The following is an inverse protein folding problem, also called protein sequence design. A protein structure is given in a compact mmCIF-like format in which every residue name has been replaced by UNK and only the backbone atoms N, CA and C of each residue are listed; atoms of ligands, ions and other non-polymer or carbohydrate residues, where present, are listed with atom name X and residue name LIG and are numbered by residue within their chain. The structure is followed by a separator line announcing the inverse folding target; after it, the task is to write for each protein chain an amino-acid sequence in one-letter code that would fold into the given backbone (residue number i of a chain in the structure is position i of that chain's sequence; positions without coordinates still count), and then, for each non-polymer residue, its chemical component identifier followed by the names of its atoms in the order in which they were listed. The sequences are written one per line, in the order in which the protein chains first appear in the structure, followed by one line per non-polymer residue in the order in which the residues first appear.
data_IF_309124376039
#
_entry.id   IF_309124376039
#
_cell.length_a   1.000
_cell.length_b   1.000
_cell.length_c   1.000
_cell.angle_alpha   90.00
_cell.angle_beta   90.00
_cell.angle_gamma   90.00
#
_symmetry.space_group_name_H-M   'P 1'
#
loop_
_entity.id
_entity.type
_entity.pdbx_description
1 polymer ?
#
# COMPACT_ATOMS: atom_id res chain seq x y z
N UNK A 1 -15.33 0.45 -29.33
CA UNK A 1 -15.12 0.01 -28.11
C UNK A 1 -14.01 -0.37 -27.73
N UNK A 2 -13.61 -0.12 -26.29
CA UNK A 2 -12.43 -0.61 -26.17
C UNK A 2 -12.81 -2.16 -25.10
N UNK A 3 -12.22 -2.82 -25.17
CA UNK A 3 -12.55 -3.86 -24.10
C UNK A 3 -11.32 -4.74 -23.95
N UNK A 4 -11.49 -6.23 -23.05
CA UNK A 4 -10.47 -6.50 -22.49
C UNK A 4 -9.73 -7.75 -24.09
N UNK A 5 -10.20 -7.40 -24.89
CA UNK A 5 -10.01 -8.08 -26.20
C UNK A 5 -8.81 -7.64 -26.94
N UNK A 6 -9.49 -6.34 -27.04
CA UNK A 6 -8.56 -5.37 -28.16
C UNK A 6 -7.80 -4.42 -27.68
N UNK A 7 -7.73 -4.56 -25.98
CA UNK A 7 -7.04 -3.44 -25.15
C UNK A 7 -5.42 -3.71 -25.60
N UNK A 8 -4.51 -2.48 -25.84
CA UNK A 8 -3.06 -2.96 -26.11
C UNK A 8 -2.59 -3.37 -24.93
N UNK A 9 -1.34 -4.47 -25.21
CA UNK A 9 -0.50 -4.82 -23.71
C UNK A 9 0.65 -4.30 -23.84
N UNK A 10 1.49 -3.87 -22.37
CA UNK A 10 1.39 -4.16 -21.40
C UNK A 10 0.02 -3.46 -20.89
N UNK A 11 -0.60 -3.87 -19.71
CA UNK A 11 -1.70 -2.48 -19.29
C UNK A 11 -2.26 -3.08 -17.77
N UNK A 12 -1.78 -2.06 -17.32
CA UNK A 12 -2.92 -2.67 -15.92
C UNK A 12 -4.63 -1.74 -16.17
N UNK A 13 -5.62 -3.13 -15.87
CA UNK A 13 -6.99 -3.05 -15.65
C UNK A 13 -7.35 -2.64 -14.24
N UNK A 14 -7.55 -1.53 -13.87
CA UNK A 14 -8.48 -1.52 -12.60
C UNK A 14 -9.74 -1.69 -12.90
N UNK A 15 -10.55 -2.46 -12.06
CA UNK A 15 -12.39 -2.56 -12.27
C UNK A 15 -12.94 -1.40 -11.03
N UNK A 16 -13.57 -0.89 -11.60
CA UNK A 16 -14.22 0.05 -10.54
C UNK A 16 -15.07 -0.85 -9.79
N UNK A 17 -15.72 -1.54 -10.13
CA UNK A 17 -17.23 -2.39 -9.49
C UNK A 17 -16.03 -3.44 -8.33
N UNK A 18 -15.12 -3.58 -8.27
CA UNK A 18 -14.16 -4.21 -7.56
C UNK A 18 -13.49 -3.53 -6.13
N UNK A 19 -13.35 -2.29 -6.64
CA UNK A 19 -12.99 -0.78 -6.12
C UNK A 19 -14.12 -0.36 -5.05
N UNK A 20 -14.79 -0.54 -5.74
CA UNK A 20 -16.26 0.06 -4.63
C UNK A 20 -16.35 -1.00 -3.84
N UNK A 21 -16.79 -2.40 -4.14
CA UNK A 21 -17.14 -3.57 -3.10
C UNK A 21 -15.98 -3.45 -1.78
N UNK A 22 -14.26 -3.12 -1.99
CA UNK A 22 -13.84 -2.84 -1.15
C UNK A 22 -13.87 -1.65 -0.27
N UNK A 23 -14.37 -0.35 -0.86
CA UNK A 23 -14.73 0.88 -0.59
C UNK A 23 -16.31 0.82 0.80
N UNK A 24 -17.04 -0.20 -0.06
CA UNK A 24 -18.18 -0.54 0.73
C UNK A 24 -17.92 -1.28 2.47
N UNK A 25 -17.10 -2.43 2.21
CA UNK A 25 -16.70 -3.21 3.30
C UNK A 25 -15.47 -2.05 3.95
N UNK A 26 -14.87 -1.47 3.73
CA UNK A 26 -14.24 -0.36 4.49
C UNK A 26 -15.14 0.36 5.46
N UNK A 27 -15.83 0.85 4.53
CA UNK A 27 -16.98 2.15 5.20
C UNK A 27 -17.68 0.83 6.19
N UNK A 28 -18.48 0.13 5.98
CA UNK A 28 -19.01 -1.18 7.25
C UNK A 28 -17.94 -1.05 8.25
N UNK A 29 -16.81 -1.42 8.57
CA UNK A 29 -16.11 -1.57 9.26
C UNK A 29 -15.23 0.05 10.11
N UNK A 30 -15.42 0.75 9.54
CA UNK A 30 -15.33 2.43 9.85
C UNK A 30 -16.73 2.62 10.19
N UNK A 31 -17.66 2.27 10.32
CA UNK A 31 -19.21 2.83 10.75
C UNK A 31 -19.34 1.88 12.12
N UNK A 32 -19.18 0.24 12.14
CA UNK A 32 -19.29 -0.39 13.18
C UNK A 32 -18.16 -0.14 14.44
N UNK A 33 -16.86 -0.12 13.83
CA UNK A 33 -15.89 0.16 15.04
C UNK A 33 -15.84 1.12 15.50
N UNK A 34 -16.62 2.64 14.33
CA UNK A 34 -16.61 3.81 15.31
C UNK A 34 -14.83 4.55 15.11
N UNK A 35 -13.97 3.76 14.29
CA UNK A 35 -12.55 4.47 14.34
C UNK A 35 -12.09 4.77 12.57
N UNK A 36 -11.29 5.73 12.66
CA UNK A 36 -10.75 6.49 11.22
C UNK A 36 -10.40 5.55 10.44
N UNK A 37 -10.49 5.13 9.40
CA UNK A 37 -9.36 4.47 8.55
C UNK A 37 -8.56 4.99 7.17
N UNK A 38 -8.13 5.15 6.92
CA UNK A 38 -7.50 5.86 5.64
C UNK A 38 -6.34 5.73 4.48
N UNK A 39 -6.32 6.21 3.10
CA UNK A 39 -5.73 5.32 2.38
C UNK A 39 -4.05 5.48 2.81
N UNK A 40 -3.47 4.31 2.34
CA UNK A 40 -2.10 4.43 2.32
C UNK A 40 -1.52 4.98 1.07
N UNK A 41 -1.17 5.86 0.67
CA UNK A 41 -0.49 6.32 -0.72
C UNK A 41 0.51 5.12 -1.44
N UNK A 42 1.14 4.85 -0.23
CA UNK A 42 2.60 4.18 -0.80
C UNK A 42 2.02 2.30 -1.49
N UNK A 43 0.67 2.15 -1.46
CA UNK A 43 -0.04 0.70 -1.37
C UNK A 43 -0.10 1.05 -2.96
N UNK A 44 -0.60 2.65 -3.25
CA UNK A 44 -1.81 2.52 -4.05
C UNK A 44 -1.96 4.18 -4.59
N UNK A 45 -1.30 4.90 -6.10
CA UNK A 45 -1.54 6.05 -5.81
C UNK A 45 -2.05 6.66 -7.58
N UNK A 46 -3.16 5.64 -7.69
CA UNK A 46 -3.56 6.05 -8.71
C UNK A 46 -4.62 7.22 -9.33
N UNK A 47 -4.42 8.33 -9.15
CA UNK A 47 -5.27 9.48 -8.89
C UNK A 47 -6.02 10.10 -9.47
N UNK A 48 -6.59 9.37 -10.82
CA UNK A 48 -7.50 8.68 -11.60
C UNK A 48 -8.14 8.65 -11.16
N UNK A 49 -8.09 7.32 -10.24
CA UNK A 49 -9.41 6.54 -9.74
C UNK A 49 -9.67 7.26 -8.10
N UNK A 50 -8.91 8.45 -8.14
CA UNK A 50 -9.66 8.89 -6.66
C UNK A 50 -10.85 9.63 -6.20
N UNK A 51 -11.65 10.25 -7.50
CA UNK A 51 -13.14 10.79 -7.53
C UNK A 51 -13.85 9.48 -7.17
N UNK A 52 -13.97 7.96 -6.82
CA UNK A 52 -14.54 7.17 -6.68
C UNK A 52 -14.54 7.15 -5.23
N UNK A 53 -13.19 7.16 -4.34
CA UNK A 53 -12.62 6.90 -3.29
C UNK A 53 -13.31 8.25 -2.56
N UNK A 54 -13.43 9.49 -3.07
CA UNK A 54 -13.69 10.41 -2.82
C UNK A 54 -15.26 10.86 -2.32
N UNK A 55 -16.30 9.72 -2.96
CA UNK A 55 -17.42 9.64 -3.10
C UNK A 55 -17.77 8.89 -1.22
N UNK A 56 -16.37 8.03 -0.61
CA UNK A 56 -16.61 7.86 0.51
C UNK A 56 -16.32 8.35 1.48
N UNK A 57 -15.36 9.36 0.97
CA UNK A 57 -14.85 10.50 2.00
C UNK A 57 -13.47 10.54 2.76
N UNK A 58 -13.00 9.70 1.76
CA UNK A 58 -11.36 8.47 2.20
C UNK A 58 -10.55 9.82 2.66
N UNK A 59 -9.84 9.90 3.69
CA UNK A 59 -8.76 10.49 4.02
C UNK A 59 -7.19 9.67 3.76
N UNK A 60 -5.99 10.16 3.74
CA UNK A 60 -4.93 9.14 3.48
C UNK A 60 -3.80 9.87 4.11
N UNK A 61 -2.66 8.93 3.80
CA UNK A 61 -1.39 9.16 4.81
C UNK A 61 -0.24 9.12 3.57
N UNK A 62 0.61 9.84 3.53
CA UNK A 62 1.28 10.31 2.82
C UNK A 62 2.45 10.24 3.28
N UNK A 63 3.56 9.55 2.70
CA UNK A 63 5.45 9.01 2.72
C UNK A 63 6.11 10.31 2.39
N UNK A 64 5.66 10.89 1.40
CA UNK A 64 6.22 11.71 0.89
C UNK A 64 5.90 13.57 0.23
N UNK A 65 6.53 14.09 -0.07
CA UNK A 65 5.86 15.84 -0.16
C UNK A 65 4.99 15.49 -1.66
N UNK A 66 5.56 14.61 -2.24
CA UNK A 66 4.63 14.17 -4.10
C UNK A 66 3.71 13.32 -3.89
N UNK A 67 3.14 12.70 -2.55
CA UNK A 67 2.24 11.87 -1.80
C UNK A 67 1.15 12.96 -1.30
N UNK A 68 2.10 13.51 -0.23
CA UNK A 68 1.23 15.31 0.07
C UNK A 68 0.43 15.98 -0.96
N UNK A 69 1.13 16.12 -2.14
CA UNK A 69 0.33 17.09 -3.04
C UNK A 69 -0.79 16.62 -3.90
N UNK A 70 -0.29 15.04 -4.12
CA UNK A 70 -1.32 14.48 -4.88
C UNK A 70 -2.28 14.22 -3.59
N UNK A 71 -2.70 13.87 -2.67
CA UNK A 71 -3.52 14.05 -1.67
C UNK A 71 -4.50 15.09 -1.76
N UNK A 72 -4.03 16.33 -1.66
CA UNK A 72 -4.49 17.70 -1.52
C UNK A 72 -5.05 18.09 -2.94
N UNK A 73 -4.28 17.65 -4.36
CA UNK A 73 -4.91 17.95 -5.45
C UNK A 73 -6.08 16.98 -5.84
N UNK A 74 -6.00 16.00 -5.94
CA UNK A 74 -7.03 14.76 -6.27
C UNK A 74 -7.83 14.16 -4.97
N UNK A 75 -7.49 14.16 -3.83
CA UNK A 75 -8.56 13.33 -2.73
C UNK A 75 -9.22 14.13 -1.72
N UNK A 76 -8.36 14.61 -1.20
CA UNK A 76 -8.79 15.26 0.22
C UNK A 76 -7.84 16.32 1.25
N UNK A 77 -8.44 17.61 1.85
CA UNK A 77 -7.52 18.34 2.44
C UNK A 77 -6.85 17.64 3.67
N UNK A 78 -7.61 16.05 4.23
CA UNK A 78 -7.20 15.06 5.73
C UNK A 78 -5.89 14.70 5.05
N UNK A 79 -4.75 15.27 5.14
CA UNK A 79 -3.93 14.06 4.99
C UNK A 79 -3.22 14.21 6.28
N UNK A 80 -2.82 12.33 6.48
CA UNK A 80 -1.71 12.28 7.35
C UNK A 80 -0.20 12.33 7.07
N UNK A 81 0.89 12.49 7.62
CA UNK A 81 1.66 12.06 7.08
C UNK A 81 2.89 12.05 8.06
N UNK A 82 3.75 10.82 7.41
CA UNK A 82 4.62 10.19 8.15
C UNK A 82 5.97 9.57 6.97
N UNK A 83 6.80 9.99 7.44
CA UNK A 83 8.45 9.54 7.06
C UNK A 83 9.45 9.07 7.63
N UNK A 84 10.17 8.05 7.83
CA UNK A 84 11.25 7.99 8.45
C UNK A 84 12.11 9.05 8.97
N UNK A 85 12.44 9.87 7.79
CA UNK A 85 12.96 10.66 8.13
C UNK A 85 12.64 12.18 7.76
N UNK A 86 12.15 13.20 8.50
CA UNK A 86 12.18 14.37 7.70
C UNK A 86 13.23 15.44 7.63
N UNK A 87 13.39 16.12 6.65
CA UNK A 87 14.64 17.14 6.04
C UNK A 87 14.14 18.71 6.52
N UNK A 88 15.06 18.99 6.62
CA UNK A 88 15.16 20.54 7.08
C UNK A 88 14.46 21.49 5.84
N UNK A 89 14.22 21.52 4.60
CA UNK A 89 13.98 21.80 3.44
C UNK A 89 12.94 21.71 3.14
N UNK A 90 12.35 20.22 3.71
CA UNK A 90 10.76 20.12 3.02
C UNK A 90 9.75 19.94 4.46
N UNK A 91 10.18 20.09 5.64
CA UNK A 91 9.65 20.09 6.32
C UNK A 91 7.93 20.80 6.82
N UNK A 92 8.65 22.06 6.71
CA UNK A 92 7.17 22.99 6.79
C UNK A 92 6.62 23.25 5.51
N UNK A 93 6.89 22.20 4.86
CA UNK A 93 5.68 22.15 3.63
C UNK A 93 4.92 20.85 4.54
N UNK A 94 5.62 20.02 4.90
CA UNK A 94 4.73 18.72 5.32
C UNK A 94 3.70 19.33 6.55
N UNK A 95 4.10 20.44 7.29
CA UNK A 95 3.05 21.23 8.47
C UNK A 95 2.43 21.52 8.00
N UNK A 96 2.73 22.57 6.84
CA UNK A 96 1.59 23.28 5.83
C UNK A 96 0.54 22.97 5.13
N UNK A 97 0.51 21.31 5.10
CA UNK A 97 -0.18 20.62 4.53
C UNK A 97 -0.70 19.47 5.12
N UNK A 98 -0.55 18.97 6.43
CA UNK A 98 -0.94 17.97 7.10
C UNK A 98 -1.80 18.47 8.49
N UNK A 99 -2.53 17.49 8.45
CA UNK A 99 -4.01 17.53 9.47
C UNK A 99 -3.52 16.78 11.01
N UNK A 100 -2.13 15.33 10.55
CA UNK A 100 -2.02 14.80 11.47
C UNK A 100 -0.22 14.85 10.97
N UNK A 101 0.65 14.38 11.33
CA UNK A 101 2.48 14.53 11.39
C UNK A 101 2.78 13.34 12.32
N UNK A 102 3.20 12.84 12.03
CA UNK A 102 3.96 11.30 12.82
C UNK A 102 5.37 11.36 12.46
N UNK A 103 6.11 11.61 13.56
CA UNK A 103 7.78 12.02 13.78
C UNK A 103 8.14 10.47 14.15
N UNK A 104 9.41 9.73 13.59
CA UNK A 104 9.54 8.46 13.43
C UNK A 104 10.51 8.31 14.72
N UNK A 105 11.23 9.51 15.67
CA UNK A 105 11.62 9.14 16.57
C UNK A 105 11.76 11.08 17.67
N UNK A 106 12.17 10.69 18.66
CA UNK A 106 12.09 11.86 19.68
C UNK A 106 13.46 13.04 18.91
N UNK A 107 14.73 12.14 18.72
CA UNK A 107 15.90 12.98 18.15
C UNK A 107 15.02 13.83 16.45
N UNK A 108 13.72 13.53 16.05
CA UNK A 108 13.28 14.24 15.34
C UNK A 108 12.44 15.18 15.78
N UNK A 109 12.02 14.92 16.68
CA UNK A 109 10.72 15.54 17.74
C UNK A 109 11.55 17.29 17.79
N UNK A 110 12.56 16.75 19.18
CA UNK A 110 13.35 17.78 19.56
C UNK A 110 14.17 18.58 18.12
N UNK A 111 14.10 18.02 16.82
CA UNK A 111 14.95 19.15 15.58
C UNK A 111 13.71 20.15 15.39
N UNK A 112 12.46 19.43 15.27
CA UNK A 112 11.50 20.31 14.06
C UNK A 112 10.41 20.21 15.19
N UNK A 113 10.05 19.88 16.48
CA UNK A 113 8.86 19.91 16.92
C UNK A 113 8.32 21.52 17.44
N UNK A 114 9.12 22.85 17.30
CA UNK A 114 9.12 24.27 17.81
C UNK A 114 8.66 24.68 16.74
N UNK A 115 8.97 24.14 15.28
CA UNK A 115 7.87 24.79 13.94
C UNK A 115 6.51 24.24 13.99
N UNK A 116 6.43 22.71 14.90
CA UNK A 116 4.81 22.76 14.62
C UNK A 116 4.07 23.31 16.00
N UNK A 117 4.89 23.63 17.23
CA UNK A 117 4.12 24.26 18.31
C UNK A 117 3.95 25.85 17.75
N UNK A 118 4.74 26.24 16.73
CA UNK A 118 4.77 27.65 16.21
C UNK A 118 4.14 27.57 15.29
N UNK A 119 3.92 26.91 14.36
CA UNK A 119 2.29 26.99 13.44
C UNK A 119 1.09 26.78 13.83
N UNK A 120 0.97 25.85 15.11
CA UNK A 120 -0.13 25.95 15.70
C UNK A 120 -0.27 27.26 17.06
N UNK A 121 0.34 27.96 17.21
CA UNK A 121 0.29 29.21 17.65
C UNK A 121 -0.39 30.41 16.85
N UNK A 122 0.11 30.29 15.86
CA UNK A 122 -0.55 30.94 14.93
C UNK A 122 -1.77 30.79 14.02
N UNK A 123 -2.05 29.68 14.10
CA UNK A 123 -3.36 29.25 13.23
C UNK A 123 -3.72 28.50 13.53
N UNK A 124 -4.62 28.65 15.03
CA UNK A 124 -4.88 27.66 15.71
C UNK A 124 -6.63 27.21 15.08
N UNK A 125 -6.85 27.48 14.25
CA UNK A 125 -7.96 27.32 13.18
C UNK A 125 -7.47 26.09 12.29
N UNK A 126 -6.51 25.54 12.23
CA UNK A 126 -5.47 25.16 11.28
C UNK A 126 -4.79 24.10 12.28
N UNK A 127 -5.19 23.45 13.17
CA UNK A 127 -3.93 22.78 14.50
C UNK A 127 -3.54 21.99 13.46
N UNK A 128 -2.70 21.36 13.84
CA UNK A 128 -1.58 20.06 13.50
C UNK A 128 -2.02 18.96 14.53
N UNK A 129 -2.02 18.20 14.58
CA UNK A 129 -1.87 17.05 15.74
C UNK A 129 -0.72 16.20 15.57
N UNK A 130 0.20 16.50 16.55
CA UNK A 130 1.79 16.12 16.33
C UNK A 130 1.76 14.29 17.04
N UNK A 131 1.98 13.40 16.16
CA UNK A 131 2.46 11.96 16.63
C UNK A 131 3.93 11.32 16.56
N UNK A 132 4.50 10.31 17.87
CA UNK A 132 4.92 9.62 17.93
C UNK A 132 4.72 8.48 17.09
N UNK A 133 6.17 7.42 16.72
CA UNK A 133 5.74 6.55 16.20
C UNK A 133 6.72 5.51 17.19
N UNK A 134 5.97 4.74 17.39
CA UNK A 134 6.52 3.79 18.74
C UNK A 134 6.36 2.03 18.17
N UNK A 135 7.57 1.47 18.63
CA UNK A 135 7.83 0.26 18.25
C UNK A 135 7.38 -0.99 19.23
N UNK A 136 6.42 -1.45 18.90
CA UNK A 136 5.78 -2.65 20.49
C UNK A 136 6.58 -4.19 19.92
N UNK A 137 7.88 -3.86 19.43
CA UNK A 137 9.00 -4.86 19.60
C UNK A 137 7.81 -6.26 19.44
N UNK A 138 6.78 -6.45 18.72
CA UNK A 138 6.15 -7.58 18.55
C UNK A 138 5.36 -7.48 16.89
N UNK A 139 5.72 -8.09 15.98
CA UNK A 139 5.62 -8.44 15.10
C UNK A 139 4.75 -10.16 14.67
N UNK A 140 4.07 -10.57 14.08
CA UNK A 140 3.40 -11.80 13.03
C UNK A 140 4.22 -11.80 11.50
N UNK A 141 4.88 -11.03 11.06
CA UNK A 141 5.35 -10.84 9.92
C UNK A 141 6.39 -11.09 9.87
N UNK A 142 6.42 -12.91 9.11
CA UNK A 142 7.34 -14.33 9.07
C UNK A 142 8.45 -13.13 7.86
N UNK A 143 8.44 -12.91 7.14
CA UNK A 143 9.40 -12.07 5.84
C UNK A 143 10.17 -10.96 6.39
N UNK A 144 11.40 -10.95 6.79
CA UNK A 144 12.14 -9.51 7.32
C UNK A 144 12.12 -8.24 6.70
N UNK A 145 11.96 -8.21 5.46
CA UNK A 145 11.89 -7.08 4.52
C UNK A 145 10.82 -6.55 4.76
N UNK A 146 10.11 -7.10 5.78
CA UNK A 146 8.90 -6.28 5.49
C UNK A 146 7.80 -6.47 6.98
N UNK A 147 8.85 -6.92 7.98
CA UNK A 147 9.01 -7.00 9.32
C UNK A 147 9.60 -5.45 10.07
N UNK A 148 8.60 -4.55 10.39
CA UNK A 148 8.94 -3.53 10.79
C UNK A 148 9.26 -3.02 12.51
N UNK A 149 8.81 -4.41 13.12
CA UNK A 149 9.21 -4.36 14.12
C UNK A 149 10.51 -5.36 14.44
N UNK A 150 11.53 -5.87 13.59
CA UNK A 150 12.73 -6.47 13.57
C UNK A 150 13.73 -5.73 14.48
N UNK A 151 14.44 -6.53 15.65
CA UNK A 151 16.08 -6.10 16.47
C UNK A 151 16.32 -5.05 15.27
N UNK A 152 16.87 -4.06 15.68
CA UNK A 152 17.64 -3.14 14.87
C UNK A 152 16.55 -2.30 13.81
N UNK A 153 15.19 -2.35 14.06
CA UNK A 153 14.44 -1.56 12.73
C UNK A 153 14.55 -0.72 12.85
N UNK A 154 14.52 0.42 11.87
CA UNK A 154 14.45 2.13 11.86
C UNK A 154 13.67 2.94 12.24
N UNK A 155 12.13 1.89 12.80
CA UNK A 155 10.81 2.66 12.75
C UNK A 155 10.44 2.40 14.18
N UNK A 156 10.26 3.61 14.70
CA UNK A 156 9.88 3.92 16.18
C UNK A 156 10.58 4.18 17.05
N UNK A 157 9.83 4.81 18.45
CA UNK A 157 10.78 4.23 19.68
C UNK A 157 10.47 3.52 20.24
N UNK A 158 11.54 2.83 21.09
CA UNK A 158 11.05 1.59 21.70
C UNK A 158 10.51 2.42 23.72
N UNK A 159 10.21 1.48 23.90
CA UNK A 159 9.12 2.03 25.40
C UNK A 159 10.29 2.63 26.21
N UNK A 160 11.51 1.87 26.39
CA UNK A 160 12.20 2.27 27.13
C UNK A 160 12.98 4.03 27.23
N UNK A 161 12.55 4.42 25.59
CA UNK A 161 12.94 5.69 25.37
C UNK A 161 11.98 6.45 25.99
N UNK A 162 10.74 6.41 26.26
CA UNK A 162 9.64 6.98 26.43
C UNK A 162 9.12 6.41 28.23
N UNK A 163 10.04 6.49 28.77
CA UNK A 163 10.46 6.27 30.28
C UNK A 163 10.38 7.45 31.24
N UNK A 164 10.57 8.86 30.56
CA UNK A 164 10.63 9.71 30.95
C UNK A 164 8.59 10.15 30.56
N UNK A 165 8.03 9.95 30.19
CA UNK A 165 6.95 10.17 29.69
C UNK A 165 7.10 10.52 27.95
N UNK A 166 5.65 11.42 27.40
CA UNK A 166 5.58 11.91 25.90
C UNK A 166 6.40 13.50 26.14
N UNK A 167 6.81 13.77 25.25
CA UNK A 167 7.25 15.14 24.69
C UNK A 167 6.38 16.19 24.59
N UNK A 168 6.27 17.46 25.53
CA UNK A 168 5.23 18.53 25.36
C UNK A 168 5.04 18.98 23.85
N UNK A 169 3.51 18.57 23.39
CA UNK A 169 3.13 18.62 22.05
C UNK A 169 3.33 17.38 21.43
N UNK A 170 3.50 16.78 22.06
CA UNK A 170 2.69 15.23 20.87
C UNK A 170 1.25 14.75 21.54
N UNK A 171 0.56 14.53 20.40
CA UNK A 171 -0.65 14.49 20.93
C UNK A 171 -1.29 13.15 20.70
N UNK A 172 0.06 12.54 19.82
CA UNK A 172 -1.02 10.91 19.68
C UNK A 172 0.45 9.69 19.19
N UNK A 173 -0.05 8.69 19.48
CA UNK A 173 1.33 7.23 18.91
C UNK A 173 0.56 6.99 17.71
N UNK A 174 1.23 6.51 17.10
CA UNK A 174 1.09 5.64 15.93
C UNK A 174 2.54 4.24 16.05
N UNK A 175 1.90 2.88 16.09
CA UNK A 175 2.47 2.17 15.30
C UNK A 175 2.42 1.63 14.64
N UNK A 176 3.10 0.48 13.71
CA UNK A 176 2.97 -0.27 12.35
C UNK A 176 3.56 -1.11 12.11
N UNK A 177 3.21 -2.89 13.13
CA UNK A 177 3.91 -3.99 12.90
C UNK A 177 3.11 -4.98 11.83
N UNK A 178 2.09 -4.94 11.25
CA UNK A 178 1.53 -5.66 10.48
C UNK A 178 1.98 -5.64 8.76
N UNK A 179 1.62 -6.48 8.04
CA UNK A 179 2.27 -6.73 7.02
C UNK A 179 0.75 -7.93 6.28
N UNK A 180 -0.29 -7.42 5.82
CA UNK A 180 -1.48 -8.70 5.54
C UNK A 180 -1.66 -9.36 6.09
N UNK A 181 -1.99 -8.71 7.36
CA UNK A 181 -2.65 -9.55 8.80
C UNK A 181 -3.79 -9.87 9.07
N UNK A 182 -4.35 -10.59 9.79
CA UNK A 182 -5.10 -10.83 10.21
C UNK A 182 -6.00 -10.14 11.21
N UNK A 183 -7.28 -10.21 12.08
CA UNK A 183 -7.80 -9.38 12.94
C UNK A 183 -7.09 -10.14 14.53
N UNK A 184 -6.74 -11.18 14.58
CA UNK A 184 -5.74 -11.88 15.42
C UNK A 184 -4.73 -11.29 15.58
N UNK A 185 -3.82 -11.09 14.42
CA UNK A 185 -2.64 -10.70 14.30
C UNK A 185 -2.65 -9.64 15.00
N UNK A 186 -3.64 -7.97 14.70
CA UNK A 186 -3.69 -7.12 15.67
C UNK A 186 -4.16 -6.96 16.99
N UNK A 187 -4.70 -8.25 17.59
CA UNK A 187 -4.64 -8.35 18.78
C UNK A 187 -3.58 -8.30 19.50
N UNK A 188 -3.02 -9.39 18.99
CA UNK A 188 -1.47 -9.86 19.68
C UNK A 188 -0.83 -8.76 19.30
N UNK A 189 -0.69 -7.56 18.56
CA UNK A 189 0.48 -6.53 18.32
C UNK A 189 0.04 -5.54 19.15
N UNK A 190 -1.65 -5.30 19.49
CA UNK A 190 -2.10 -4.47 20.32
C UNK A 190 -2.10 -4.87 21.56
N UNK A 191 -2.17 -5.88 22.12
CA UNK A 191 -1.42 -6.81 23.52
C UNK A 191 -0.09 -6.13 23.83
N UNK A 192 0.84 -6.56 23.39
CA UNK A 192 2.21 -5.93 23.63
C UNK A 192 2.12 -4.47 23.27
N UNK A 193 1.47 -3.69 22.67
CA UNK A 193 1.71 -2.20 22.19
C UNK A 193 1.26 -1.36 24.14
N UNK A 194 -0.30 -2.15 24.16
CA UNK A 194 -0.67 -1.83 25.29
C UNK A 194 0.03 -2.02 26.64
N UNK A 195 0.69 -3.53 26.79
CA UNK A 195 1.83 -3.77 27.94
C UNK A 195 3.00 -2.85 27.86
N UNK A 196 3.53 -2.02 26.68
CA UNK A 196 4.45 -1.12 27.02
C UNK A 196 4.23 0.20 26.88
N UNK A 197 3.04 0.38 26.02
CA UNK A 197 2.82 1.90 26.12
C UNK A 197 1.40 2.33 26.77
N UNK A 198 0.57 1.37 27.37
CA UNK A 198 -0.52 1.85 27.86
C UNK A 198 -0.46 2.82 28.93
N UNK A 199 0.42 3.33 29.83
CA UNK A 199 0.39 4.13 30.91
C UNK A 199 0.71 5.73 29.58
N UNK A 200 1.16 5.88 28.51
CA UNK A 200 0.58 6.71 27.81
C UNK A 200 -0.44 7.07 27.27
N UNK A 201 -1.25 6.00 27.16
CA UNK A 201 -2.96 6.36 26.55
C UNK A 201 -3.55 7.20 27.05
N UNK A 202 -3.76 7.33 28.62
CA UNK A 202 -4.29 8.90 28.88
C UNK A 202 -3.97 10.11 28.78
N UNK A 203 -2.75 10.57 27.99
CA UNK A 203 -2.08 11.36 27.32
C UNK A 203 -2.11 11.89 26.20
N UNK A 204 -3.00 10.92 25.52
CA UNK A 204 -2.72 11.16 24.07
C UNK A 204 -4.20 11.64 23.66
N UNK A 205 -4.42 11.81 22.09
CA UNK A 205 -5.99 12.03 21.51
C UNK A 205 -6.39 11.04 20.61
N UNK A 206 -5.16 10.70 20.26
CA UNK A 206 -5.28 9.29 18.66
C UNK A 206 -4.39 8.29 18.99
N UNK A 207 -4.63 7.04 18.30
CA UNK A 207 -3.53 6.11 18.54
C UNK A 207 -3.93 5.86 16.64
N UNK A 208 -2.66 5.69 16.14
CA UNK A 208 -2.88 5.46 14.62
C UNK A 208 -1.94 3.77 14.81
N UNK A 209 -2.76 2.58 14.83
CA UNK A 209 -2.05 1.60 14.46
C UNK A 209 -1.65 1.09 13.09
N UNK A 210 -1.72 1.60 12.55
CA UNK A 210 -0.75 1.21 10.91
C UNK A 210 -1.57 1.02 10.42
N UNK A 211 -0.61 0.08 9.08
CA UNK A 211 -1.47 -0.75 8.00
C UNK A 211 -1.00 -1.98 8.24
N UNK A 212 -1.10 -2.49 7.17
CA UNK A 212 -1.38 -4.19 7.28
C UNK A 212 -3.03 -5.05 7.48
N UNK A 213 -3.99 -4.13 7.61
CA UNK A 213 -5.18 -4.95 8.06
C UNK A 213 -5.37 -5.17 6.56
N UNK A 214 -5.40 -6.30 6.34
CA UNK A 214 -5.96 -7.19 4.86
C UNK A 214 -7.45 -7.12 4.96
N UNK A 215 -8.41 -6.36 5.42
CA UNK A 215 -10.22 -6.79 5.88
C UNK A 215 -10.57 -6.84 4.24
N UNK A 216 -9.95 -6.70 3.50
CA UNK A 216 -10.99 -7.09 2.18
C UNK A 216 -10.59 -8.08 1.56
N UNK A 217 -9.20 -9.12 2.29
CA UNK A 217 -9.11 -10.45 1.60
C UNK A 217 -10.19 -11.64 1.68
N UNK A 218 -10.69 -12.21 1.26
CA UNK A 218 -11.34 -13.27 1.55
C UNK A 218 -11.20 -14.05 2.42
N UNK A 219 -11.70 -14.50 3.54
CA UNK A 219 -12.16 -15.05 4.24
C UNK A 219 -11.87 -14.08 5.84
N UNK A 220 -11.45 -12.61 5.59
CA UNK A 220 -10.90 -12.03 6.93
C UNK A 220 -12.20 -11.83 7.58
N UNK A 221 -11.60 -12.09 9.14
CA UNK A 221 -13.23 -12.11 9.83
C UNK A 221 -13.03 -10.48 10.04
N UNK A 222 -13.98 -10.01 10.02
CA UNK A 222 -14.34 -8.16 9.81
C UNK A 222 -15.09 -7.98 11.67
N UNK A 223 -15.89 -9.13 12.15
CA UNK A 223 -16.42 -9.04 13.19
C UNK A 223 -15.40 -8.94 14.38
N UNK A 224 -14.52 -9.88 14.14
CA UNK A 224 -13.30 -9.74 15.49
C UNK A 224 -12.36 -8.86 14.93
N UNK A 225 -12.14 -8.02 13.97
CA UNK A 225 -11.67 -6.69 13.98
C UNK A 225 -12.54 -5.64 14.74
N UNK A 226 -13.82 -5.49 14.12
CA UNK A 226 -14.77 -4.45 14.90
C UNK A 226 -14.40 -5.26 16.52
N UNK A 227 -14.64 -6.21 16.96
CA UNK A 227 -14.46 -6.09 18.57
C UNK A 227 -13.30 -5.97 19.02
N UNK A 228 -12.26 -6.09 18.66
CA UNK A 228 -11.23 -5.94 18.99
C UNK A 228 -10.88 -4.62 19.07
N UNK A 229 -11.47 -3.65 18.31
CA UNK A 229 -11.25 -1.92 18.33
C UNK A 229 -12.33 -1.48 19.12
N UNK A 230 -13.52 -1.64 19.15
CA UNK A 230 -14.38 -1.59 19.97
C UNK A 230 -14.19 -1.52 21.30
N UNK A 231 -13.35 -2.94 22.08
CA UNK A 231 -12.68 -3.52 23.12
C UNK A 231 -11.10 -2.51 23.55
N UNK A 232 -10.91 -2.02 22.78
CA UNK A 232 -9.58 -1.16 23.00
C UNK A 232 -10.27 0.61 23.07
N UNK A 233 -10.91 0.75 22.22
CA UNK A 233 -12.11 2.12 22.65
C UNK A 233 -12.32 2.34 23.80
N UNK A 234 -13.18 1.28 24.63
CA UNK A 234 -13.99 1.10 26.08
C UNK A 234 -12.95 1.02 27.19
N UNK A 235 -11.46 0.45 26.91
CA UNK A 235 -10.62 0.95 27.82
C UNK A 235 -9.93 1.80 27.87
N UNK A 236 -10.13 2.68 26.52
CA UNK A 236 -9.17 3.79 26.49
C UNK A 236 -10.75 5.03 25.80
N UNK A 237 -11.38 5.50 26.62
CA UNK A 237 -12.30 6.46 26.22
C UNK A 237 -11.33 7.85 25.61
N UNK A 238 -11.90 8.86 24.68
CA UNK A 238 -11.58 10.10 23.92
C UNK A 238 -10.38 9.88 23.52
N UNK A 239 -9.69 8.55 23.23
CA UNK A 239 -8.66 8.09 22.27
C UNK A 239 -9.18 7.95 21.19
N UNK A 240 -8.90 8.45 19.68
CA UNK A 240 -9.11 8.13 18.88
C UNK A 240 -8.60 7.12 18.06
N UNK A 241 -8.97 6.28 17.28
CA UNK A 241 -8.67 4.77 16.40
C UNK A 241 -8.12 5.40 15.07
N UNK A 242 -7.34 5.09 14.54
CA UNK A 242 -6.77 5.90 13.10
C UNK A 242 -6.13 4.27 12.20
N UNK A 243 -6.66 3.90 11.28
CA UNK A 243 -5.81 2.44 10.76
C UNK A 243 -5.44 2.89 9.18
N UNK A 244 -4.48 2.80 8.90
CA UNK A 244 -3.78 3.35 7.47
C UNK A 244 -3.74 1.82 6.34
N UNK A 245 -4.45 0.99 6.46
CA UNK A 245 -4.48 -0.17 5.48
C UNK A 245 -4.08 0.66 3.90
N UNK A 246 -3.35 -0.48 3.48
CA UNK A 246 -3.26 0.30 1.78
C UNK A 246 -3.69 -0.58 0.85
N UNK A 247 -3.43 -2.02 0.83
CA UNK A 247 -3.36 -2.86 0.26
C UNK A 247 -4.67 -3.34 0.29
N UNK A 248 -5.53 -3.08 1.31
CA UNK A 248 -6.92 -3.32 1.37
C UNK A 248 -8.27 -2.50 0.55
N UNK A 249 -7.78 -1.45 0.07
CA UNK A 249 -8.16 -0.42 -0.54
C UNK A 249 -8.15 -1.03 -1.87
N UNK A 250 -7.23 -1.35 -2.45
CA UNK A 250 -6.80 -1.95 -4.29
C UNK A 250 -6.63 -3.75 -4.12
N UNK A 251 -6.55 -4.41 -2.98
CA UNK A 251 -6.94 -5.95 -3.15
C UNK A 251 -7.87 -6.20 -3.94
N UNK A 252 -7.50 -7.32 -5.20
CA UNK A 252 -7.92 -7.63 -6.32
C UNK A 252 -8.39 -7.22 -6.76
N UNK A 253 -8.71 -5.91 -7.06
CA UNK A 253 -9.09 -4.71 -7.85
C UNK A 253 -8.20 -4.49 -9.28
N UNK A 254 -7.41 -4.55 -9.76
CA UNK A 254 -6.83 -4.97 -11.15
C UNK A 254 -5.89 -6.08 -11.61
N UNK A 255 -5.60 -5.99 -12.17
CA UNK A 255 -5.05 -7.19 -13.27
C UNK A 255 -3.95 -6.41 -14.26
N UNK A 256 -2.74 -6.83 -14.27
CA UNK A 256 -2.00 -7.10 -15.07
C UNK A 256 -2.20 -8.22 -16.69
N UNK A 257 -2.71 -6.89 -17.89
CA UNK A 257 -3.09 -7.85 -18.95
C UNK A 257 -1.59 -8.28 -19.54
N UNK A 258 -1.30 -8.74 -20.41
CA UNK A 258 -0.20 -9.22 -20.90
C UNK A 258 -0.20 -9.97 -22.14
N UNK A 259 0.58 -10.11 -23.29
CA UNK A 259 0.86 -11.10 -24.40
C UNK A 259 2.14 -11.79 -24.43
N UNK A 260 1.94 -13.21 -24.42
CA UNK A 260 3.23 -13.74 -24.88
C UNK A 260 3.81 -13.31 -26.39
N UNK A 261 5.03 -13.50 -26.04
CA UNK A 261 5.75 -12.31 -27.46
C UNK A 261 6.67 -13.25 -28.40
N UNK A 262 7.28 -14.27 -27.12
CA UNK A 262 8.26 -15.43 -27.45
C UNK A 262 7.90 -16.97 -26.87
N UNK A 263 7.92 -17.73 -27.74
CA UNK A 263 7.94 -19.02 -26.80
C UNK A 263 9.39 -19.86 -27.36
N UNK A 264 10.08 -20.29 -26.31
CA UNK A 264 11.34 -21.09 -26.41
C UNK A 264 11.62 -22.43 -25.31
N UNK A 265 12.16 -22.81 -26.33
CA UNK A 265 13.02 -24.34 -24.89
C UNK A 265 14.17 -24.72 -25.09
N UNK A 266 14.73 -24.46 -23.94
CA UNK A 266 16.30 -24.68 -23.18
C UNK A 266 16.56 -25.76 -22.31
N UNK A 267 17.07 -26.67 -22.50
CA UNK A 267 17.22 -27.65 -21.33
C UNK A 267 15.64 -28.72 -20.91
N UNK A 268 14.97 -28.39 -21.38
CA UNK A 268 13.76 -29.04 -21.78
C UNK A 268 12.77 -28.27 -20.60
N UNK A 269 13.32 -26.78 -20.68
CA UNK A 269 11.99 -25.71 -19.63
C UNK A 269 12.04 -24.99 -20.90
N UNK A 270 10.32 -24.81 -20.93
CA UNK A 270 9.76 -24.20 -21.76
C UNK A 270 9.44 -22.77 -20.95
N UNK A 271 9.68 -21.73 -21.70
CA UNK A 271 9.55 -20.16 -21.52
C UNK A 271 8.68 -19.77 -22.08
N UNK A 272 7.95 -19.03 -21.80
CA UNK A 272 6.87 -17.76 -22.65
C UNK A 272 7.79 -16.16 -22.14
N UNK A 273 8.05 -15.91 -23.26
CA UNK A 273 8.18 -14.24 -22.84
C UNK A 273 6.96 -13.16 -23.31
N UNK A 274 6.70 -12.71 -21.77
CA UNK A 274 5.51 -11.63 -22.26
C UNK A 274 6.44 -10.35 -22.54
N UNK A 275 5.17 -9.63 -22.74
CA UNK A 275 5.36 -8.06 -23.12
C UNK A 275 5.81 -7.26 -22.67
N UNK A 276 5.42 -7.89 -20.71
CA UNK A 276 5.61 -7.16 -19.28
C UNK A 276 7.27 -7.87 -19.29
N UNK A 277 7.21 -6.76 -17.78
CA UNK A 277 8.71 -7.60 -16.87
C UNK A 277 8.30 -7.98 -15.45
N UNK A 278 8.83 -9.01 -14.78
CA UNK A 278 8.78 -9.11 -13.35
C UNK A 278 9.70 -8.17 -12.84
N UNK A 279 10.87 -7.72 -13.32
CA UNK A 279 11.60 -6.67 -12.39
C UNK A 279 11.42 -5.36 -12.51
N UNK A 280 10.69 -5.02 -13.83
CA UNK A 280 10.52 -3.85 -13.92
C UNK A 280 8.92 -3.57 -13.63
N UNK A 281 7.76 -4.18 -13.78
CA UNK A 281 6.43 -4.00 -13.73
C UNK A 281 5.78 -4.26 -11.92
N UNK A 282 6.40 -5.74 -11.89
CA UNK A 282 5.95 -6.36 -10.38
C UNK A 282 7.16 -7.00 -9.78
N UNK A 283 7.67 -5.63 -9.34
CA UNK A 283 8.87 -5.95 -8.47
C UNK A 283 8.95 -6.99 -7.36
N UNK A 284 7.81 -6.90 -6.55
CA UNK A 284 7.45 -7.47 -5.51
C UNK A 284 7.41 -9.48 -5.56
N UNK A 285 6.91 -9.54 -7.07
CA UNK A 285 7.26 -11.36 -7.35
C UNK A 285 8.86 -11.75 -7.07
N UNK A 286 10.11 -10.74 -7.07
CA UNK A 286 10.85 -10.72 -6.75
C UNK A 286 11.27 -10.49 -5.74
N UNK A 287 11.20 -9.31 -5.41
CA UNK A 287 11.62 -9.08 -3.63
C UNK A 287 10.89 -9.97 -2.47
N UNK A 288 9.99 -10.19 -2.92
CA UNK A 288 9.71 -11.65 -1.85
C UNK A 288 8.96 -12.41 -2.57
N UNK A 289 9.46 -13.50 -2.94
CA UNK A 289 9.51 -14.20 -3.92
C UNK A 289 8.22 -14.51 -4.00
N UNK A 290 7.33 -14.94 -5.02
CA UNK A 290 5.74 -14.96 -4.89
C UNK A 290 5.39 -15.02 -6.69
N UNK A 291 4.57 -15.80 -6.82
CA UNK A 291 3.84 -16.76 -8.05
C UNK A 291 2.35 -15.99 -8.16
N UNK A 292 2.45 -14.81 -8.98
CA UNK A 292 1.15 -14.66 -9.03
C UNK A 292 0.27 -15.53 -9.69
N UNK A 293 -1.18 -15.13 -9.34
CA UNK A 293 -2.07 -16.18 -10.30
C UNK A 293 -2.34 -15.52 -10.98
N UNK A 294 -2.50 -16.83 -12.35
CA UNK A 294 -2.70 -16.33 -13.87
C UNK A 294 -4.70 -17.06 -14.28
N UNK A 295 -5.18 -16.15 -14.41
CA UNK A 295 -6.50 -16.48 -14.95
C UNK A 295 -6.82 -17.71 -15.83
N UNK A 296 -5.61 -17.88 -17.10
CA UNK A 296 -6.00 -18.57 -18.10
C UNK A 296 -4.94 -20.25 -17.54
N UNK A 297 -4.48 -19.86 -16.92
CA UNK A 297 -3.37 -21.04 -15.92
C UNK A 297 -3.97 -21.99 -14.43
N UNK A 298 -3.10 -22.85 -14.68
CA UNK A 298 -3.23 -23.86 -13.25
C UNK A 298 -1.68 -23.98 -12.49
N UNK A 299 -1.62 -24.27 -11.70
CA UNK A 299 -0.49 -24.98 -10.60
C UNK A 299 0.07 -26.73 -11.80
N UNK A 300 1.17 -26.50 -11.69
CA UNK A 300 1.67 -27.74 -12.42
C UNK A 300 1.13 -29.20 -11.85
N UNK A 301 0.59 -29.61 -12.42
CA UNK A 301 0.17 -31.26 -11.73
C UNK A 301 0.66 -32.26 -12.64
N UNK A 302 1.83 -32.03 -13.53
CA UNK A 302 2.71 -33.21 -14.46
C UNK A 302 1.70 -34.06 -15.68
N UNK A 303 0.21 -33.33 -15.46
CA UNK A 303 -0.86 -33.54 -16.56
C UNK A 303 -0.33 -33.16 -17.95
N UNK A 304 -0.01 -31.87 -18.12
CA UNK A 304 -0.02 -30.83 -19.41
C UNK A 304 1.10 -30.13 -19.36
N UNK A 305 1.93 -29.72 -20.06
CA UNK A 305 3.21 -28.97 -20.56
C UNK A 305 3.03 -27.93 -19.49
N UNK A 306 4.14 -27.21 -18.77
CA UNK A 306 4.16 -26.28 -17.95
C UNK A 306 5.40 -25.34 -19.06
N UNK A 307 4.92 -24.09 -18.26
CA UNK A 307 5.90 -23.26 -19.32
C UNK A 307 6.24 -22.13 -18.17
N UNK A 308 7.52 -21.87 -18.05
CA UNK A 308 8.17 -20.30 -16.91
C UNK A 308 7.61 -19.00 -18.28
N UNK A 309 7.48 -18.51 -17.10
CA UNK A 309 6.93 -16.62 -17.49
C UNK A 309 8.38 -15.95 -16.98
N UNK A 310 8.68 -15.27 -18.27
CA UNK A 310 10.28 -14.70 -18.79
C UNK A 310 9.21 -13.25 -18.75
N UNK A 311 9.79 -12.15 -18.39
CA UNK A 311 9.30 -10.94 -18.63
C UNK A 311 10.99 -10.82 -19.58
N UNK A 312 10.26 -9.37 -20.83
CA UNK A 312 10.93 -8.95 -21.53
C UNK A 312 12.63 -7.76 -21.08
N UNK A 313 12.87 -7.73 -20.06
CA UNK A 313 13.96 -7.52 -19.62
C UNK A 313 14.91 -8.16 -20.00
N UNK A 314 16.51 -7.95 -20.25
CA UNK A 314 17.89 -8.32 -20.18
C UNK A 314 18.49 -9.05 -18.99
N UNK A 315 17.54 -8.74 -17.76
CA UNK A 315 17.88 -9.23 -16.61
C UNK A 315 17.56 -10.46 -16.71
N UNK A 316 18.76 -11.42 -16.52
CA UNK A 316 18.38 -12.88 -16.16
C UNK A 316 17.55 -13.62 -15.43
N UNK A 317 17.83 -12.85 -14.55
CA UNK A 317 16.23 -13.17 -13.23
C UNK A 317 15.14 -12.83 -13.89
N UNK A 318 15.32 -11.81 -14.90
CA UNK A 318 12.70 -11.74 -15.06
C UNK A 318 12.62 -13.01 -14.85
N UNK A 319 12.14 -13.64 -14.43
CA UNK A 319 11.39 -14.83 -14.32
C UNK A 319 10.57 -14.97 -13.05
N UNK A 320 9.49 -15.37 -13.44
CA UNK A 320 8.95 -16.40 -11.71
C UNK A 320 8.13 -17.55 -12.42
N UNK A 321 8.09 -18.53 -11.20
CA UNK A 321 7.42 -19.77 -11.48
C UNK A 321 6.98 -20.35 -12.38
N UNK A 322 6.00 -21.78 -12.53
CA UNK A 322 5.98 -22.40 -13.93
C UNK A 322 4.43 -22.61 -13.88
N UNK A 323 3.45 -22.71 -14.59
CA UNK A 323 2.24 -22.67 -14.99
C UNK A 323 1.88 -23.50 -16.17
N UNK A 324 0.87 -24.50 -16.27
CA UNK A 324 0.28 -25.24 -16.63
C UNK A 324 -1.03 -24.23 -17.22
N UNK A 325 -1.17 -24.45 -18.92
CA UNK A 325 -2.41 -23.78 -19.51
C UNK A 325 -2.81 -25.20 -20.20
N UNK A 326 -4.02 -24.96 -19.80
CA UNK A 326 -5.05 -25.48 -21.01
C UNK A 326 -4.71 -25.98 -22.92
N UNK A 327 -4.04 -24.90 -23.11
CA UNK A 327 -3.31 -25.43 -24.94
C UNK A 327 -1.78 -24.79 -24.79
N UNK A 328 -1.39 -25.33 -25.58
CA UNK A 328 0.23 -24.90 -25.58
C UNK A 328 0.22 -23.34 -26.18
N UNK A 329 1.06 -22.80 -25.31
CA UNK A 329 1.07 -21.33 -25.65
C UNK A 329 1.66 -20.92 -26.60
N UNK A 330 1.46 -19.60 -27.59
CA UNK A 330 2.25 -18.97 -28.44
C UNK A 330 2.01 -17.69 -28.88
N UNK A 331 2.90 -17.17 -29.22
CA UNK A 331 3.13 -15.50 -29.66
C UNK A 331 1.32 -15.30 -30.09
N UNK A 332 1.22 -13.85 -29.28
CA UNK A 332 -0.06 -13.51 -29.58
C UNK A 332 -0.86 -13.70 -28.33
N UNK A 333 -0.84 -14.83 -27.74
CA UNK A 333 -1.60 -15.50 -26.51
C UNK A 333 -1.74 -14.19 -25.69
N UNK A 334 -2.84 -14.06 -25.05
CA UNK A 334 -2.89 -13.32 -23.75
C UNK A 334 -3.38 -13.79 -22.34
N UNK A 335 -2.71 -13.35 -21.50
CA UNK A 335 -2.23 -13.34 -20.02
C UNK A 335 -3.10 -12.66 -19.24
N UNK A 336 -3.24 -13.02 -18.11
CA UNK A 336 -4.09 -12.11 -17.14
C UNK A 336 -3.54 -12.64 -15.64
N UNK A 337 -2.34 -12.05 -15.50
CA UNK A 337 -1.83 -11.56 -14.03
C UNK A 337 -2.61 -11.06 -12.94
N UNK A 338 -3.21 -11.59 -11.91
CA UNK A 338 -4.28 -11.20 -10.93
C UNK A 338 -3.57 -10.56 -10.03
N UNK A 339 -4.22 -9.62 -9.89
CA UNK A 339 -3.82 -8.56 -8.55
C UNK A 339 -2.78 -7.65 -8.48
N UNK A 340 -2.51 -6.90 -9.69
CA UNK A 340 -1.40 -5.92 -9.84
C UNK A 340 -1.66 -4.54 -9.56
N UNK A 341 -2.90 -4.55 -8.59
CA UNK A 341 -3.42 -3.00 -8.43
C UNK A 341 -2.40 -2.51 -7.18
N UNK A 342 -2.00 -3.21 -6.15
CA UNK A 342 -1.17 -2.23 -5.15
C UNK A 342 0.19 -3.54 -4.99
N UNK A 343 0.72 -2.32 -4.60
CA UNK A 343 2.67 -2.20 -4.48
C UNK A 343 3.38 -2.93 -6.01
N UNK A 344 2.23 -2.34 -7.07
CA UNK A 344 2.77 -2.67 -8.68
C UNK A 344 3.25 -0.82 -9.36
N UNK A 345 1.86 -0.34 -9.59
CA UNK A 345 2.17 0.99 -10.43
C UNK A 345 2.97 1.72 -9.91
N UNK A 346 3.13 1.79 -8.19
CA UNK A 346 3.78 2.81 -7.51
C UNK A 346 5.15 2.26 -7.21
N UNK A 347 5.83 1.05 -7.58
CA UNK A 347 7.46 0.43 -7.95
C UNK A 347 7.69 0.29 -8.82
N UNK A 348 6.96 0.70 -10.06
CA UNK A 348 7.26 0.03 -11.77
C UNK A 348 8.76 0.88 -12.11
N UNK A 349 9.52 0.74 -13.09
CA UNK A 349 10.73 0.87 -13.74
C UNK A 349 10.94 1.20 -14.80
N UNK A 350 11.52 1.44 -15.54
CA UNK A 350 11.74 1.36 -16.78
C UNK A 350 13.46 1.12 -17.41
N UNK A 351 13.79 0.03 -16.40
CA UNK A 351 15.21 -0.57 -16.73
C UNK A 351 14.92 -1.13 -18.30
N UNK A 352 15.89 -1.11 -18.84
CA UNK A 352 16.20 -1.20 -20.51
C UNK A 352 15.46 -0.72 -20.85
N UNK A 353 14.89 0.74 -20.71
CA UNK A 353 14.08 1.80 -21.67
C UNK A 353 12.92 0.68 -21.61
N UNK A 354 12.60 -0.27 -21.18
CA UNK A 354 10.80 -1.05 -20.89
C UNK A 354 10.32 -0.07 -20.61
N UNK A 355 9.41 0.17 -21.57
CA UNK A 355 7.99 1.53 -21.36
C UNK A 355 6.58 0.62 -20.13
N UNK A 356 6.36 1.74 -19.17
CA UNK A 356 5.27 1.24 -18.29
C UNK A 356 4.70 0.61 -18.63
N UNK A 357 3.75 -0.27 -18.17
CA UNK A 357 2.22 -0.65 -18.83
C UNK A 357 1.28 0.41 -18.66
N UNK A 358 0.56 0.42 -20.25
CA UNK A 358 -0.35 1.05 -19.86
C UNK A 358 -1.60 1.40 -18.48
N UNK A 359 -2.38 2.32 -18.41
CA UNK A 359 -3.11 2.18 -17.14
C UNK A 359 -4.61 2.38 -17.21
N UNK A 360 -5.68 1.39 -17.04
CA UNK A 360 -6.78 1.73 -17.82
C UNK A 360 -7.92 1.58 -16.76
N UNK A 361 -9.24 1.81 -16.88
CA UNK A 361 -10.45 1.54 -15.64
C UNK A 361 -11.40 1.14 -16.87
N UNK A 362 -11.99 -0.37 -16.01
CA UNK A 362 -13.18 -1.00 -16.53
C UNK A 362 -14.13 -0.55 -15.80
N UNK A 363 -15.17 0.60 -16.05
CA UNK A 363 -16.57 1.30 -15.76
C UNK A 363 -17.43 0.50 -14.96
N UNK A 364 -18.43 0.84 -14.29
CA UNK A 364 -19.27 -0.46 -13.96
C UNK A 364 -20.00 -0.79 -15.12
N UNK A 365 -20.42 -0.14 -15.68
CA UNK A 365 -20.92 -0.12 -17.21
C UNK A 365 -20.44 -1.07 -17.81
N UNK A 366 -19.23 -1.62 -17.70
CA UNK A 366 -17.88 -2.60 -18.67
C UNK A 366 -17.30 -2.07 -19.84
N UNK A 367 -17.51 -0.31 -19.98
CA UNK A 367 -16.90 0.33 -20.79
C UNK A 367 -15.24 0.54 -20.01
N UNK A 368 -14.20 0.69 -21.13
CA UNK A 368 -12.89 0.45 -20.51
C UNK A 368 -12.56 2.46 -21.06
N UNK A 369 -11.68 3.12 -20.29
CA UNK A 369 -11.68 3.79 -19.91
C UNK A 369 -9.68 3.82 -20.09
N UNK A 370 -9.32 4.58 -21.19
CA UNK A 370 -7.35 4.62 -20.81
C UNK A 370 -7.21 5.99 -20.06
N UNK A 371 -6.69 5.45 -18.69
CA UNK A 371 -6.45 6.49 -18.10
C UNK A 371 -4.49 7.10 -18.47
N UNK A 372 -4.53 6.52 -18.53
CA UNK A 372 -2.08 6.87 -19.10
C UNK A 372 -1.86 6.02 -20.12
N UNK A 373 -1.54 6.52 -21.21
CA UNK A 373 -0.56 6.02 -22.08
C UNK A 373 0.90 6.27 -21.81
N UNK A 374 1.41 5.42 -21.76
CA UNK A 374 3.21 6.11 -21.68
C UNK A 374 3.65 6.20 -23.06
N UNK A 375 4.73 6.46 -23.19
CA UNK A 375 5.62 7.30 -24.28
C UNK A 375 7.14 6.96 -24.42
N UNK A 376 7.96 7.26 -25.27
CA UNK A 376 9.21 7.39 -25.26
C UNK A 376 9.95 8.81 -24.50
N UNK A 377 8.63 9.61 -24.84
CA UNK A 377 9.06 10.94 -24.20
C UNK A 377 9.35 11.08 -22.34
N UNK A 378 8.92 9.56 -21.83
CA UNK A 378 8.18 9.09 -19.96
C UNK A 378 9.68 9.32 -20.20
N UNK A 379 9.96 8.05 -20.56
CA UNK A 379 11.44 7.23 -20.58
C UNK A 379 12.95 8.48 -20.54
N UNK A 380 12.61 9.43 -21.74
CA UNK A 380 13.31 10.55 -22.32
C UNK A 380 14.00 11.34 -20.95
N UNK A 381 12.55 11.93 -20.32
CA UNK A 381 12.64 12.83 -19.47
C UNK A 381 13.41 12.55 -18.71
N UNK A 382 12.80 11.15 -18.09
CA UNK A 382 13.62 10.93 -16.81
C UNK A 382 15.21 10.61 -17.04
N UNK A 383 15.62 10.61 -18.05
CA UNK A 383 16.46 10.42 -17.90
C UNK A 383 17.75 11.92 -18.06
N UNK A 384 17.27 12.88 -18.57
CA UNK A 384 18.21 14.60 -18.42
C UNK A 384 16.79 15.28 -18.14
#
# INVERSE_FOLDING_TARGET
MLNRRNISTPVYLVRETALRRNLDLIADVHRRAGVKIIMAFKANALWRTFHIMREYGIACTASSLNELRLGHEFLTHDVHSYTPAYIPETIDTFIAGSTHITFNSLGQWQRFGDKVKAWNSIRPDSHISAGLRVNPRCSVVETDIYNPALPGSRFGEPAEALAGGLPDGIEGLHFHALCEGSADDLRLVLEAFESQFGHLLDKVKWVNMGGGHLMTREGYDTDALVATLLSFRERHPGVEVILEPGSAFTWRTGDLLTSVVDVMENDGVRTAIIDASFACHMPDTLEMPYKPAITEAVEPDGTLPSYRLGGNSCLSGDFTGDWTFAAPLQAGDRLTLEDMNHYTTVKTTMFNGLQHPDIALEHADGSIEMLRQFTYDDYRSRMS
#
